data_IF_895871705347
#
_entry.id   IF_895871705347
#
_cell.length_a   1.000
_cell.length_b   1.000
_cell.length_c   1.000
_cell.angle_alpha   90.00
_cell.angle_beta   90.00
_cell.angle_gamma   90.00
#
_symmetry.space_group_name_H-M   'P 1'
#
loop_
_entity.id
_entity.type
_entity.pdbx_description
1 polymer ?
#
# COMPACT_ATOMS: atom_id res chain seq x y z
N UNK A 1 -10.48 7.04 -6.28
CA UNK A 1 -8.84 7.80 -7.37
C UNK A 1 -9.23 8.46 -8.24
N UNK A 2 -8.73 10.12 -8.09
CA UNK A 2 -8.50 11.20 -8.92
C UNK A 2 -8.42 10.39 -10.21
N UNK A 3 -9.67 11.24 -11.48
CA UNK A 3 -10.01 10.90 -12.58
C UNK A 3 -8.60 11.03 -13.44
N UNK A 4 -7.55 9.81 -13.38
CA UNK A 4 -6.67 10.31 -14.41
C UNK A 4 -6.55 11.32 -15.10
N UNK A 5 -7.84 11.68 -16.03
CA UNK A 5 -7.99 12.39 -17.01
C UNK A 5 -7.46 13.81 -16.34
N UNK A 6 -7.84 14.59 -15.33
CA UNK A 6 -7.92 15.54 -14.67
C UNK A 6 -6.68 15.93 -14.40
N UNK A 7 -5.47 15.04 -13.94
CA UNK A 7 -4.18 15.12 -13.80
C UNK A 7 -3.11 15.30 -14.91
N UNK A 8 -3.56 14.46 -16.03
CA UNK A 8 -3.13 14.39 -16.52
C UNK A 8 -2.56 16.13 -18.07
N UNK A 9 -3.69 16.87 -17.55
CA UNK A 9 -3.66 18.38 -18.18
C UNK A 9 -2.61 19.10 -17.33
N UNK A 10 -2.95 18.96 -16.23
CA UNK A 10 -1.62 19.67 -14.78
C UNK A 10 -0.10 19.50 -14.60
N UNK A 11 0.16 18.02 -15.33
CA UNK A 11 1.64 17.57 -14.76
C UNK A 11 2.10 16.85 -16.11
N UNK A 12 3.35 16.80 -16.31
CA UNK A 12 4.21 15.87 -17.31
C UNK A 12 3.91 14.44 -17.13
N UNK A 13 3.78 13.54 -18.10
CA UNK A 13 3.42 12.33 -18.11
C UNK A 13 4.46 11.27 -17.20
N UNK A 14 5.69 11.80 -17.20
CA UNK A 14 6.69 11.01 -16.34
C UNK A 14 6.20 11.46 -15.17
N UNK A 15 6.20 12.85 -14.21
CA UNK A 15 5.46 13.03 -13.13
C UNK A 15 4.40 12.09 -12.75
N UNK A 16 3.06 11.72 -13.80
CA UNK A 16 2.40 11.07 -13.51
C UNK A 16 2.61 9.93 -13.33
N UNK A 17 3.66 9.37 -13.86
CA UNK A 17 3.72 7.74 -13.39
C UNK A 17 4.76 7.77 -12.24
N UNK A 18 5.10 8.87 -11.57
CA UNK A 18 5.55 9.40 -10.54
C UNK A 18 4.76 8.76 -9.25
N UNK A 19 3.98 9.86 -9.35
CA UNK A 19 2.49 10.01 -8.81
C UNK A 19 1.29 8.87 -8.47
N UNK A 20 1.70 7.99 -9.32
CA UNK A 20 0.86 7.21 -9.60
C UNK A 20 1.60 5.66 -8.09
N UNK A 21 2.84 5.74 -8.51
CA UNK A 21 3.34 4.41 -8.15
C UNK A 21 4.26 4.99 -6.70
N UNK A 22 4.86 6.00 -6.65
CA UNK A 22 4.75 7.24 -5.26
C UNK A 22 4.25 7.43 -4.18
N UNK A 23 3.70 6.12 -3.19
CA UNK A 23 2.84 7.07 -2.15
C UNK A 23 3.18 8.47 -1.64
N UNK A 24 4.41 8.88 -0.99
CA UNK A 24 4.78 9.76 -0.27
C UNK A 24 4.42 11.43 -1.20
N UNK A 25 4.99 11.16 -2.50
CA UNK A 25 4.57 12.34 -3.59
C UNK A 25 2.96 12.36 -3.83
N UNK A 26 2.32 11.22 -3.57
CA UNK A 26 0.73 11.70 -3.80
C UNK A 26 0.63 12.06 -2.58
N UNK A 27 0.73 11.66 -1.52
CA UNK A 27 0.39 12.42 -0.18
C UNK A 27 0.82 13.77 -0.06
N UNK A 28 1.81 13.71 -0.66
CA UNK A 28 2.44 15.49 -0.72
C UNK A 28 1.55 16.35 -0.76
N UNK A 29 0.93 15.85 -2.32
CA UNK A 29 0.39 16.79 -3.18
C UNK A 29 -1.28 16.60 -2.43
N UNK A 30 -2.05 15.86 -2.04
CA UNK A 30 -2.90 15.81 -1.38
C UNK A 30 -3.05 16.42 0.22
N UNK A 31 -2.11 16.84 0.35
CA UNK A 31 -1.83 17.56 1.64
C UNK A 31 -1.66 18.63 0.99
N UNK A 32 -0.92 19.39 0.37
CA UNK A 32 -0.96 21.01 -0.35
C UNK A 32 -2.56 21.00 -0.95
N UNK A 33 -2.92 20.50 -1.63
CA UNK A 33 -4.63 20.56 -1.99
C UNK A 33 -5.66 20.69 -0.75
N UNK A 34 -5.39 19.95 0.19
CA UNK A 34 -6.26 20.31 1.13
C UNK A 34 -5.77 21.42 2.16
N UNK A 35 -4.86 22.00 2.63
CA UNK A 35 -3.99 22.99 3.25
C UNK A 35 -4.08 22.24 4.84
N UNK A 36 -3.72 21.14 4.83
CA UNK A 36 -3.98 19.93 5.99
C UNK A 36 -3.45 19.00 6.07
N UNK A 37 -2.58 17.98 6.62
CA UNK A 37 -1.81 16.87 6.52
C UNK A 37 -2.44 15.97 7.59
N UNK A 38 -3.26 14.94 6.98
CA UNK A 38 -4.03 14.17 7.57
C UNK A 38 -3.02 12.89 8.51
N UNK A 39 -3.41 12.57 9.69
CA UNK A 39 -2.63 11.35 10.07
C UNK A 39 -2.83 10.29 9.33
N UNK A 40 -3.77 10.02 9.10
CA UNK A 40 -3.87 9.50 7.53
C UNK A 40 -2.21 9.26 6.64
N UNK A 41 -2.33 10.22 6.20
CA UNK A 41 -1.29 10.35 5.33
C UNK A 41 0.20 10.08 6.40
N UNK A 42 0.52 10.69 7.47
CA UNK A 42 1.59 10.09 8.04
C UNK A 42 1.80 8.89 8.21
N UNK A 43 0.50 7.86 8.73
CA UNK A 43 0.95 6.69 8.88
C UNK A 43 1.08 5.51 7.73
N UNK A 44 0.13 6.40 6.78
CA UNK A 44 0.71 5.67 5.11
C UNK A 44 1.72 5.35 4.87
N UNK A 45 2.37 6.59 5.18
CA UNK A 45 3.86 7.28 4.31
C UNK A 45 4.82 6.27 5.46
N UNK A 46 4.59 6.46 6.57
CA UNK A 46 5.31 5.27 7.50
C UNK A 46 5.43 3.46 7.23
N UNK A 47 4.40 3.44 6.96
CA UNK A 47 3.79 1.98 6.49
C UNK A 47 4.50 2.00 4.84
N UNK A 48 4.35 2.56 3.45
CA UNK A 48 5.33 2.47 2.82
C UNK A 48 6.37 2.47 2.51
N UNK A 49 7.42 3.30 3.81
CA UNK A 49 9.20 3.43 3.85
C UNK A 49 9.06 2.24 3.87
N UNK A 50 8.78 1.95 4.73
CA UNK A 50 8.84 -0.29 5.63
C UNK A 50 8.84 -1.02 4.44
N UNK A 51 8.00 -1.15 3.72
CA UNK A 51 7.72 -1.59 2.14
C UNK A 51 8.41 -1.21 1.27
N UNK A 52 8.82 0.21 0.76
CA UNK A 52 9.73 0.25 0.04
C UNK A 52 10.64 0.03 0.21
N UNK A 53 11.69 -0.25 1.55
CA UNK A 53 12.94 -0.22 1.99
C UNK A 53 13.12 -1.90 2.01
N UNK A 54 11.98 -2.51 2.26
CA UNK A 54 12.28 -4.47 2.22
C UNK A 54 12.55 -4.37 0.01
N UNK A 55 11.71 -3.22 -0.58
CA UNK A 55 11.64 -3.90 -1.57
C UNK A 55 13.23 -3.94 -2.20
N UNK A 56 13.87 -2.75 -1.90
CA UNK A 56 14.74 -2.23 -2.70
C UNK A 56 15.76 -3.14 -1.70
N UNK A 57 15.87 -3.29 -0.50
CA UNK A 57 17.17 -4.20 0.15
C UNK A 57 16.93 -5.56 -0.96
N UNK A 58 15.70 -6.26 -1.45
CA UNK A 58 15.70 -7.26 -2.21
C UNK A 58 16.31 -6.99 -3.64
N UNK A 59 16.32 -5.87 -4.05
CA UNK A 59 16.15 -5.10 -5.46
C UNK A 59 17.54 -5.58 -5.24
N UNK A 60 18.62 -5.14 -4.21
CA UNK A 60 20.22 -4.43 -4.22
C UNK A 60 20.67 -6.09 -3.88
N UNK A 61 19.95 -7.08 -3.45
CA UNK A 61 20.30 -8.49 -3.83
C UNK A 61 20.66 -9.03 -5.40
N UNK A 62 19.52 -8.89 -6.02
CA UNK A 62 19.20 -9.42 -7.40
C UNK A 62 20.22 -8.56 -8.44
N UNK A 63 20.13 -7.43 -8.27
CA UNK A 63 20.82 -5.52 -8.61
C UNK A 63 21.61 -5.24 -8.31
N UNK A 64 22.91 -5.76 -7.92
CA UNK A 64 23.67 -5.11 -7.26
C UNK A 64 24.58 -3.61 -7.75
N UNK A 65 24.17 -4.00 -9.20
CA UNK A 65 24.66 -2.29 -9.99
C UNK A 65 23.98 -2.31 -10.87
N UNK A 66 23.76 -0.80 -11.60
CA UNK A 66 22.78 -0.30 -12.03
C UNK A 66 23.07 -1.30 -13.47
N UNK A 67 23.79 -1.70 -14.23
CA UNK A 67 24.12 -2.04 -15.10
C UNK A 67 23.52 -3.62 -15.49
N UNK A 68 23.19 -3.99 -14.40
CA UNK A 68 22.32 -5.14 -13.97
C UNK A 68 21.00 -5.00 -14.50
N UNK A 69 20.62 -3.94 -14.07
CA UNK A 69 18.79 -3.45 -13.94
C UNK A 69 18.77 -3.40 -15.58
N UNK A 70 19.65 -2.65 -16.33
CA UNK A 70 20.19 -1.78 -17.81
C UNK A 70 20.14 -3.25 -18.45
N UNK A 71 20.64 -4.39 -17.83
CA UNK A 71 20.71 -5.61 -18.70
C UNK A 71 19.54 -6.96 -18.79
N UNK A 72 18.66 -6.32 -17.51
CA UNK A 72 17.40 -7.29 -17.68
C UNK A 72 16.09 -6.83 -18.50
N UNK A 73 16.00 -7.68 -19.79
CA UNK A 73 14.97 -6.91 -20.22
C UNK A 73 13.93 -7.39 -20.04
N UNK A 74 13.85 -8.53 -19.18
CA UNK A 74 12.39 -8.98 -18.85
C UNK A 74 12.10 -8.20 -17.54
N UNK A 75 12.29 -7.50 -16.89
CA UNK A 75 12.55 -6.38 -15.73
C UNK A 75 11.52 -5.22 -16.67
N UNK A 76 12.26 -5.06 -17.73
CA UNK A 76 11.72 -3.30 -18.68
C UNK A 76 10.04 -3.66 -19.33
N UNK A 77 10.48 -5.35 -19.91
CA UNK A 77 8.59 -5.91 -20.23
C UNK A 77 7.71 -5.98 -19.33
N UNK A 78 8.35 -6.35 -17.82
CA UNK A 78 7.22 -6.42 -17.38
C UNK A 78 6.72 -4.77 -16.77
N UNK A 79 7.39 -4.30 -16.52
CA UNK A 79 6.98 -2.79 -15.75
C UNK A 79 6.47 -1.94 -17.64
N UNK A 80 6.71 -2.26 -18.36
CA UNK A 80 5.84 -1.86 -19.86
C UNK A 80 4.66 -2.13 -19.76
N UNK A 81 4.22 -3.78 -19.38
CA UNK A 81 3.03 -4.56 -19.71
C UNK A 81 2.44 -4.29 -18.30
N UNK A 82 2.83 -3.70 -17.17
CA UNK A 82 2.19 -3.16 -16.15
C UNK A 82 1.83 -1.61 -16.25
N UNK A 83 2.53 -1.33 -16.63
CA UNK A 83 2.10 0.70 -17.04
C UNK A 83 1.33 0.06 -18.21
N UNK A 84 1.15 -0.31 -18.97
CA UNK A 84 0.34 -0.39 -20.28
C UNK A 84 -1.02 -1.44 -20.04
N UNK A 85 -0.52 -2.12 -19.37
CA UNK A 85 -2.40 -2.87 -19.37
C UNK A 85 -3.09 -2.55 -18.20
N UNK A 86 -3.12 -1.27 -17.98
CA UNK A 86 -4.26 -0.36 -16.98
C UNK A 86 -4.51 0.90 -17.71
N UNK A 87 -5.86 0.43 -18.12
CA UNK A 87 -6.80 1.67 -18.91
C UNK A 87 -6.55 2.79 -18.66
N UNK A 88 -5.89 3.40 -16.95
CA UNK A 88 -5.77 4.65 -16.42
C UNK A 88 -4.05 4.55 -17.16
N UNK A 89 -3.58 4.06 -17.02
CA UNK A 89 -1.91 4.31 -17.14
C UNK A 89 -1.45 3.73 -18.34
N UNK A 90 -2.17 3.44 -19.13
CA UNK A 90 -1.57 2.53 -20.83
C UNK A 90 -0.97 3.99 -21.40
N UNK A 91 -1.25 5.17 -21.18
CA UNK A 91 -1.03 5.88 -22.51
C UNK A 91 0.21 6.59 -22.25
N UNK A 92 0.91 6.32 -20.64
CA UNK A 92 2.14 6.30 -20.25
C UNK A 92 3.23 5.38 -20.23
N UNK A 93 2.95 4.28 -21.17
CA UNK A 93 3.53 3.45 -21.28
C UNK A 93 5.17 3.56 -22.20
N UNK A 94 4.78 4.55 -23.01
CA UNK A 94 6.19 4.97 -23.81
C UNK A 94 7.35 5.79 -22.79
N UNK A 95 6.69 6.46 -21.68
CA UNK A 95 7.33 7.17 -20.46
C UNK A 95 8.61 5.77 -19.96
N UNK A 96 8.14 4.76 -20.25
CA UNK A 96 8.87 3.65 -19.31
C UNK A 96 9.45 3.45 -19.93
N UNK A 97 9.92 3.58 -21.48
CA UNK A 97 10.92 3.25 -22.54
C UNK A 97 12.00 4.44 -22.73
N UNK A 98 12.17 5.72 -22.30
CA UNK A 98 12.58 6.97 -21.91
C UNK A 98 13.64 6.81 -20.95
N UNK A 99 13.14 6.30 -19.60
CA UNK A 99 13.51 6.13 -18.40
C UNK A 99 14.98 5.92 -18.60
N UNK A 100 16.13 7.01 -17.68
CA UNK A 100 17.52 6.77 -17.13
C UNK A 100 17.18 5.26 -16.25
N UNK A 101 18.62 4.88 -16.28
CA UNK A 101 19.03 3.42 -15.65
C UNK A 101 18.45 3.55 -13.76
N UNK A 102 18.68 4.83 -13.39
CA UNK A 102 18.39 5.19 -12.12
C UNK A 102 16.53 5.23 -11.76
N UNK A 103 16.16 6.17 -12.81
CA UNK A 103 14.87 6.15 -12.98
C UNK A 103 13.96 4.81 -12.64
N UNK A 104 14.43 4.41 -14.20
CA UNK A 104 14.09 2.61 -14.48
C UNK A 104 13.78 2.17 -12.78
N UNK A 105 14.95 1.81 -11.99
CA UNK A 105 15.53 0.91 -11.16
C UNK A 105 14.57 1.24 -10.00
N UNK A 106 14.31 2.95 -9.50
CA UNK A 106 13.66 3.65 -8.91
C UNK A 106 12.09 2.91 -8.75
N UNK A 107 11.63 3.34 -10.24
CA UNK A 107 10.39 3.09 -10.53
C UNK A 107 9.53 1.03 -10.59
N UNK A 108 11.04 0.68 -10.95
CA UNK A 108 10.75 -0.73 -10.79
C UNK A 108 10.61 -1.08 -9.01
N UNK A 109 10.98 -0.52 -8.10
CA UNK A 109 11.30 -0.53 -6.63
C UNK A 109 9.62 0.22 -5.99
N UNK A 110 9.38 1.24 -6.63
CA UNK A 110 8.27 1.71 -6.63
C UNK A 110 6.94 1.11 -6.69
N UNK A 111 7.04 0.17 -7.73
CA UNK A 111 5.85 -0.81 -8.59
C UNK A 111 5.88 -1.31 -8.02
N UNK A 112 6.64 -2.91 -7.20
CA UNK A 112 6.48 -3.57 -6.41
C UNK A 112 6.07 -3.06 -4.98
N UNK A 113 6.52 -2.10 -4.53
CA UNK A 113 6.00 -1.24 -2.91
C UNK A 113 4.85 -1.24 -2.83
N UNK A 114 4.31 -0.82 -4.15
CA UNK A 114 2.77 0.15 -4.21
C UNK A 114 1.87 -1.53 -4.60
N UNK A 115 2.41 -2.63 -5.35
CA UNK A 115 1.57 -3.21 -5.20
C UNK A 115 1.55 -4.45 -3.96
N UNK A 116 2.63 -4.38 -2.86
CA UNK A 116 2.26 -4.27 -1.39
C UNK A 116 1.51 -3.84 -0.75
N UNK A 117 1.82 -2.76 -0.89
CA UNK A 117 0.86 -1.01 0.07
C UNK A 117 -0.39 -1.54 -0.37
N UNK A 118 -1.05 -1.30 -1.96
CA UNK A 118 -2.10 -1.59 -2.20
C UNK A 118 -3.06 -3.15 -1.68
N UNK A 119 -2.01 -3.64 -1.60
CA UNK A 119 -2.24 -5.51 -1.03
C UNK A 119 -2.77 -5.59 0.19
N UNK A 120 -1.87 -4.61 0.81
CA UNK A 120 -1.90 -4.72 2.64
C UNK A 120 -2.93 -3.45 3.07
N UNK A 121 -2.05 -2.62 3.06
CA UNK A 121 -2.94 -1.67 3.55
C UNK A 121 -3.97 -0.85 3.40
N UNK A 122 -4.08 -0.85 1.63
CA UNK A 122 -5.06 -0.23 1.09
C UNK A 122 -6.31 -0.49 1.09
N UNK A 123 -5.88 -2.22 0.69
CA UNK A 123 -7.23 -2.91 0.53
C UNK A 123 -8.04 -3.65 1.98
N UNK A 124 -7.17 -3.44 2.78
CA UNK A 124 -8.06 -3.16 4.07
C UNK A 124 -8.39 -2.00 4.66
N UNK A 125 -7.78 -1.02 4.51
CA UNK A 125 -8.74 0.32 4.86
C UNK A 125 -10.30 0.39 3.98
N UNK A 126 -10.17 -0.15 2.64
CA UNK A 126 -11.55 -0.78 2.04
C UNK A 126 -12.01 -1.76 2.46
N UNK A 127 -11.75 -3.24 2.82
CA UNK A 127 -12.08 -4.08 3.25
C UNK A 127 -13.17 -4.40 4.45
N UNK A 128 -12.12 -3.27 5.48
CA UNK A 128 -12.77 -2.38 7.15
C UNK A 128 -14.15 -2.37 6.88
N UNK A 129 -14.82 -1.91 5.47
CA UNK A 129 -16.24 -1.40 5.26
C UNK A 129 -17.20 -1.35 5.97
N UNK A 130 -16.97 -2.90 6.56
CA UNK A 130 -17.75 -3.67 7.21
C UNK A 130 -18.10 -2.97 8.48
N UNK A 131 -17.35 -2.37 9.16
CA UNK A 131 -17.60 -1.75 10.43
C UNK A 131 -18.04 -0.31 10.28
N UNK A 132 -18.07 0.30 8.94
CA UNK A 132 -18.84 1.13 8.85
C UNK A 132 -20.33 1.26 8.74
N UNK A 133 -20.49 -0.04 7.53
CA UNK A 133 -21.58 -0.70 6.89
C UNK A 133 -22.67 -0.97 8.30
N UNK A 134 -22.22 -1.66 9.64
CA UNK A 134 -23.28 -1.66 10.88
C UNK A 134 -24.45 -0.60 11.18
N UNK A 135 -23.64 0.66 10.93
CA UNK A 135 -24.73 1.45 11.12
C UNK A 135 -25.00 2.23 10.03
N UNK A 136 -26.56 2.20 9.40
CA UNK A 136 -27.09 2.05 8.32
C UNK A 136 -27.59 3.42 8.16
N UNK A 137 -27.70 4.37 9.03
CA UNK A 137 -27.91 5.67 9.21
C UNK A 137 -26.82 6.80 8.71
N UNK A 138 -24.99 5.81 9.62
CA UNK A 138 -24.13 6.26 9.10
C UNK A 138 -23.59 6.52 7.88
N UNK A 139 -23.64 4.98 7.47
CA UNK A 139 -23.08 4.43 6.07
C UNK A 139 -23.91 3.21 5.50
N UNK A 140 -25.08 4.10 4.46
CA UNK A 140 -26.05 3.12 3.71
C UNK A 140 -25.12 3.23 2.06
N UNK A 141 -24.97 2.05 1.49
CA UNK A 141 -25.40 1.74 0.04
C UNK A 141 -26.83 2.36 -1.00
N UNK A 142 -28.16 2.17 -0.28
CA UNK A 142 -29.38 2.14 -0.62
C UNK A 142 -30.11 3.08 0.09
N UNK A 143 -30.63 4.15 -0.04
CA UNK A 143 -31.56 4.87 0.74
C UNK A 143 -33.17 4.41 -0.37
N UNK A 144 -33.67 3.37 0.61
CA UNK A 144 -35.52 3.67 -0.20
C UNK A 144 -35.71 4.97 -0.05
N UNK A 145 -36.82 5.28 -0.95
CA UNK A 145 -37.06 6.95 -0.86
C UNK A 145 -38.24 7.19 0.26
N UNK A 146 -37.69 8.10 0.47
CA UNK A 146 -38.44 9.04 1.35
C UNK A 146 -38.07 8.35 3.01
N UNK A 147 -36.97 7.17 3.03
CA UNK A 147 -36.47 6.66 3.85
C UNK A 147 -35.12 7.79 4.64
N UNK A 148 -34.89 7.65 6.22
CA UNK A 148 -34.18 8.49 6.88
C UNK A 148 -32.78 7.14 7.11
N UNK A 149 -33.08 6.27 7.08
CA UNK A 149 -32.04 5.03 6.78
C UNK A 149 -31.73 4.04 6.04
N UNK A 150 -30.31 3.41 5.62
CA UNK A 150 -30.61 2.24 4.85
C UNK A 150 -31.62 1.13 5.36
N UNK A 151 -30.96 0.03 4.73
CA UNK A 151 -32.13 -1.43 4.94
C UNK A 151 -30.44 -1.95 5.51
N UNK A 152 -30.70 -2.99 6.39
CA UNK A 152 -29.74 -3.93 7.07
C UNK A 152 -29.21 -5.01 5.78
N UNK A 153 -30.01 -5.43 4.94
CA UNK A 153 -29.95 -6.31 4.03
C UNK A 153 -28.85 -6.02 3.20
N UNK A 154 -28.53 -5.02 2.79
CA UNK A 154 -26.79 -4.36 1.48
C UNK A 154 -25.97 -4.85 2.67
N UNK A 155 -25.99 -4.12 4.15
CA UNK A 155 -25.13 -4.18 4.75
C UNK A 155 -24.87 -5.86 5.26
N UNK A 156 -25.43 -6.62 5.47
CA UNK A 156 -25.01 -8.12 5.90
C UNK A 156 -24.71 -8.70 4.28
N UNK A 157 -24.94 -8.36 3.27
CA UNK A 157 -24.57 -9.11 2.16
C UNK A 157 -22.93 -8.51 2.05
N UNK A 158 -22.67 -7.24 1.92
CA UNK A 158 -21.52 -6.76 2.36
C UNK A 158 -20.44 -7.03 3.03
N UNK A 159 -21.11 -7.57 4.76
CA UNK A 159 -19.95 -8.44 5.56
C UNK A 159 -20.00 -9.19 4.98
N UNK A 160 -20.87 -10.62 4.63
CA UNK A 160 -20.65 -11.80 4.25
C UNK A 160 -19.62 -11.72 3.09
N UNK A 161 -19.69 -10.31 1.76
CA UNK A 161 -18.73 -10.84 0.50
C UNK A 161 -17.63 -10.32 1.35
N UNK A 162 -17.14 -9.52 2.29
CA UNK A 162 -16.13 -8.66 2.74
C UNK A 162 -15.24 -9.39 3.73
N UNK A 163 -15.85 -10.54 4.77
CA UNK A 163 -15.36 -11.30 6.09
C UNK A 163 -14.64 -12.48 5.34
N UNK A 164 -13.86 -12.97 4.73
CA UNK A 164 -13.47 -14.05 3.93
C UNK A 164 -11.99 -13.77 4.85
N UNK A 165 -11.25 -14.43 5.84
CA UNK A 165 -10.19 -14.35 6.22
C UNK A 165 -8.87 -14.65 5.14
N UNK A 166 -7.68 -13.73 5.08
CA UNK A 166 -6.69 -14.23 4.86
C UNK A 166 -5.72 -14.11 5.56
N UNK A 167 -3.85 -15.08 5.31
CA UNK A 167 -3.26 -14.92 6.18
C UNK A 167 -3.20 -13.59 7.06
N UNK A 168 -2.91 -13.26 8.04
CA UNK A 168 -2.14 -11.78 8.69
C UNK A 168 -1.10 -11.84 8.54
N UNK A 169 -0.59 -10.46 7.67
CA UNK A 169 0.76 -9.72 7.65
C UNK A 169 1.41 -10.12 8.63
N UNK A 170 1.35 -9.80 9.70
CA UNK A 170 2.28 -10.47 10.35
C UNK A 170 1.50 -11.48 11.89
N UNK A 171 2.22 -12.90 11.93
CA UNK A 171 1.71 -13.94 12.34
C UNK A 171 1.61 -13.28 14.07
N UNK A 172 -0.18 -13.66 14.22
CA UNK A 172 -0.79 -13.78 15.98
C UNK A 172 0.13 -14.88 16.76
N UNK A 173 0.58 -15.99 15.99
CA UNK A 173 1.66 -16.99 17.57
C UNK A 173 2.69 -17.04 17.26
N UNK A 174 3.16 -16.31 18.26
CA UNK A 174 4.86 -16.47 18.19
C UNK A 174 5.20 -17.88 17.86
N UNK A 175 6.40 -18.19 16.80
CA UNK A 175 7.27 -19.31 16.36
C UNK A 175 5.98 -19.71 15.26
N UNK A 176 5.09 -19.48 14.81
CA UNK A 176 4.35 -19.44 13.50
C UNK A 176 5.14 -18.83 12.36
N UNK A 177 5.42 -19.41 11.76
CA UNK A 177 6.39 -18.97 11.02
C UNK A 177 6.29 -19.27 9.07
N UNK A 178 4.84 -19.63 8.69
CA UNK A 178 4.36 -20.21 7.35
C UNK A 178 4.02 -19.42 6.55
N UNK A 179 4.15 -18.10 7.04
CA UNK A 179 3.85 -17.39 6.02
C UNK A 179 5.21 -16.22 6.06
N UNK A 180 5.92 -16.19 6.53
CA UNK A 180 7.73 -15.21 6.69
C UNK A 180 7.76 -15.18 5.21
N UNK A 181 8.72 -14.25 5.09
CA UNK A 181 9.27 -13.72 4.03
C UNK A 181 10.29 -14.64 3.71
N UNK A 182 11.16 -14.94 4.76
CA UNK A 182 11.90 -15.71 4.47
C UNK A 182 11.63 -16.67 3.85
N UNK A 183 10.50 -17.48 3.92
CA UNK A 183 10.14 -18.79 2.98
C UNK A 183 9.63 -18.65 1.50
N UNK A 184 9.32 -17.40 1.30
CA UNK A 184 9.14 -16.92 -0.26
C UNK A 184 9.86 -16.20 -0.99
N UNK A 185 10.89 -15.68 -0.25
CA UNK A 185 11.85 -14.96 -0.87
C UNK A 185 13.20 -15.83 -1.09
N UNK A 186 13.86 -15.54 -2.08
CA UNK A 186 15.30 -15.83 -2.75
C UNK A 186 16.32 -15.71 -2.83
N UNK A 187 17.63 -16.27 -2.36
CA UNK A 187 18.64 -15.14 -2.66
C UNK A 187 19.87 -15.86 -3.63
N UNK A 188 20.00 -15.05 -4.53
CA UNK A 188 21.41 -15.84 -5.69
C UNK A 188 22.46 -16.60 -5.39
N UNK A 189 22.42 -16.58 -3.78
CA UNK A 189 24.20 -16.84 -3.49
C UNK A 189 24.25 -17.25 -1.40
N UNK A 190 24.58 -18.27 -1.48
CA UNK A 190 24.62 -18.22 0.39
C UNK A 190 24.83 -17.10 0.87
N UNK A 191 25.76 -16.29 0.53
CA UNK A 191 25.96 -14.92 1.23
C UNK A 191 25.12 -14.11 0.59
N UNK A 192 23.97 -14.06 -0.18
CA UNK A 192 23.09 -13.14 0.35
C UNK A 192 22.25 -14.05 0.60
N UNK A 193 21.77 -14.78 1.31
CA UNK A 193 21.06 -15.07 2.21
C UNK A 193 20.44 -14.73 3.30
N UNK A 194 21.72 -14.25 4.06
CA UNK A 194 22.33 -13.64 5.16
C UNK A 194 21.56 -11.92 4.97
N UNK A 195 22.15 -11.52 3.79
CA UNK A 195 21.45 -10.30 3.64
C UNK A 195 19.92 -10.15 3.34
N UNK A 196 20.05 -11.24 2.92
CA UNK A 196 18.08 -11.35 2.54
C UNK A 196 17.35 -11.59 4.36
N UNK A 197 17.85 -12.11 5.10
CA UNK A 197 17.28 -12.58 6.40
C UNK A 197 17.10 -11.45 7.14
N UNK A 198 18.74 -10.29 7.33
CA UNK A 198 18.82 -9.36 7.92
C UNK A 198 17.57 -8.50 7.36
N UNK A 199 17.26 -8.39 5.90
CA UNK A 199 16.33 -7.03 5.55
C UNK A 199 14.82 -7.68 5.82
N UNK A 200 14.21 -8.64 5.90
CA UNK A 200 13.19 -9.27 6.18
C UNK A 200 13.33 -8.97 7.72
N UNK A 201 14.24 -9.34 8.61
CA UNK A 201 14.62 -9.18 10.05
C UNK A 201 13.94 -7.38 10.27
N UNK A 202 14.53 -6.57 9.24
CA UNK A 202 14.52 -5.46 9.54
C UNK A 202 12.90 -4.58 9.45
N UNK A 203 12.42 -5.68 7.74
CA UNK A 203 10.73 -5.12 7.91
C UNK A 203 10.27 -5.83 9.06
N UNK A 204 10.78 -6.76 9.53
CA UNK A 204 9.66 -7.26 10.53
C UNK A 204 10.05 -6.04 11.73
N UNK A 205 10.64 -6.19 12.30
CA UNK A 205 11.26 -4.51 13.78
C UNK A 205 10.47 -3.24 13.07
N UNK A 206 10.53 -3.27 11.50
CA UNK A 206 9.99 -1.84 11.38
C UNK A 206 8.51 -1.28 11.54
N UNK A 207 7.96 -3.07 10.76
CA UNK A 207 6.47 -2.71 10.96
C UNK A 207 6.19 -3.19 12.77
N UNK A 208 6.84 -3.63 13.67
CA UNK A 208 5.90 -3.63 14.78
C UNK A 208 6.17 -2.83 15.29
N UNK A 209 7.40 -1.62 14.94
CA UNK A 209 7.74 -0.30 15.88
C UNK A 209 6.58 0.79 15.02
N UNK A 210 5.94 0.19 13.55
CA UNK A 210 4.94 1.20 13.20
C UNK A 210 3.51 0.84 14.00
N UNK A 211 3.21 -0.70 14.37
CA UNK A 211 2.29 -1.12 15.13
C UNK A 211 2.33 0.14 16.13
N UNK A 212 3.00 -0.08 17.56
CA UNK A 212 3.41 0.38 18.54
C UNK A 212 2.86 2.56 18.37
N UNK A 213 3.52 2.60 17.31
CA UNK A 213 3.46 4.00 16.99
C UNK A 213 1.58 4.11 16.54
N UNK A 214 1.21 3.28 15.95
CA UNK A 214 -0.22 3.55 15.83
C UNK A 214 -1.43 3.17 17.00
N UNK A 215 -0.38 2.16 17.86
CA UNK A 215 -1.75 2.03 19.15
C UNK A 215 -1.40 3.29 20.16
N UNK A 216 -0.22 3.94 20.36
CA UNK A 216 -0.13 4.86 21.00
C UNK A 216 -0.80 6.58 20.42
N UNK A 217 -1.01 6.25 18.98
CA UNK A 217 -1.84 7.06 18.77
C UNK A 217 -3.44 6.96 18.81
N UNK A 218 -3.50 5.73 19.20
CA UNK A 218 -4.77 5.62 19.32
C UNK A 218 -5.51 5.99 20.84
N UNK A 219 -4.47 5.30 21.68
CA UNK A 219 -4.16 5.87 23.40
C UNK A 219 -4.25 7.33 23.69
N UNK A 220 -3.95 8.09 22.56
CA UNK A 220 -4.06 9.33 22.90
C UNK A 220 -5.37 9.46 22.37
N UNK A 221 -6.12 9.24 21.53
CA UNK A 221 -7.58 9.77 20.99
C UNK A 221 -8.66 10.71 21.98
N UNK A 222 -8.77 10.25 23.25
CA UNK A 222 -9.45 11.04 24.19
C UNK A 222 -9.14 12.42 24.39
N UNK A 223 -7.71 12.25 24.17
CA UNK A 223 -6.99 13.84 24.23
C UNK A 223 -6.89 14.89 23.85
N UNK A 224 -7.54 14.20 22.40
CA UNK A 224 -7.01 15.37 21.21
C UNK A 224 -8.77 15.95 21.31
N UNK A 225 -8.20 17.29 20.17
CA UNK A 225 -9.63 18.37 20.00
C UNK A 225 -10.08 17.28 18.90
N UNK A 226 -11.81 17.66 18.95
CA UNK A 226 -12.60 17.31 17.36
C UNK A 226 -11.58 18.07 16.50
N UNK A 227 -11.49 17.54 15.39
CA UNK A 227 -11.98 16.30 14.83
C UNK A 227 -11.23 14.92 14.60
N UNK A 228 -10.05 15.28 15.66
CA UNK A 228 -8.52 14.56 15.82
C UNK A 228 -9.11 12.90 16.87
N UNK A 229 -9.99 13.54 17.78
CA UNK A 229 -10.20 12.95 18.89
C UNK A 229 -10.79 11.73 18.59
N UNK A 230 -10.68 11.22 17.27
CA UNK A 230 -10.98 9.18 16.83
C UNK A 230 -10.03 8.89 17.13
N UNK A 231 -9.97 7.83 17.64
CA UNK A 231 -8.93 6.71 16.86
C UNK A 231 -8.82 6.18 15.33
N UNK A 232 -7.34 5.71 14.52
CA UNK A 232 -7.60 5.59 13.71
C UNK A 232 -6.43 4.08 13.67
N UNK A 233 -6.96 3.42 12.79
CA UNK A 233 -6.37 1.77 12.63
C UNK A 233 -5.89 1.23 11.47
N UNK A 234 -6.21 2.48 9.97
CA UNK A 234 -6.37 1.99 9.18
C UNK A 234 -5.06 1.88 8.57
N UNK A 235 -3.88 2.49 9.11
CA UNK A 235 -2.89 1.98 8.86
C UNK A 235 -1.77 1.02 9.85
N UNK A 236 -2.34 0.32 10.74
CA UNK A 236 -1.43 -0.66 11.97
C UNK A 236 -1.79 -1.99 11.31
N UNK A 237 -0.28 -2.51 11.22
CA UNK A 237 0.27 -3.32 10.35
C UNK A 237 -0.47 -4.78 11.36
N UNK A 238 -1.02 -4.50 12.38
CA UNK A 238 -1.43 -5.77 13.17
C UNK A 238 -2.60 -6.51 12.51
N UNK A 239 -3.76 -5.80 11.47
CA UNK A 239 -4.77 -6.00 11.18
C UNK A 239 -4.55 -6.01 9.24
N UNK A 240 -3.65 -6.15 9.14
CA UNK A 240 -3.19 -6.16 7.92
C UNK A 240 -3.38 -7.94 7.93
N UNK A 241 -4.20 -8.22 6.27
CA UNK A 241 -3.65 -9.54 5.60
C UNK A 241 -2.60 -9.23 4.32
N UNK A 242 -1.87 -10.33 4.24
CA UNK A 242 -0.78 -10.67 3.25
C UNK A 242 -1.34 -10.58 1.75
N UNK A 243 -2.93 -10.53 1.55
CA UNK A 243 -3.31 -10.87 0.46
C UNK A 243 -4.63 -10.26 0.57
N UNK A 244 -5.33 -10.06 -0.74
CA UNK A 244 -6.61 -8.98 -1.08
C UNK A 244 -7.94 -10.51 -1.05
N UNK A 245 -8.65 -10.10 0.57
CA UNK A 245 -9.60 -10.61 0.30
C UNK A 245 -10.61 -9.93 -0.13
N UNK A 246 -10.99 -10.55 -1.38
CA UNK A 246 -12.39 -10.49 -2.60
C UNK A 246 -12.67 -9.01 -2.81
#
# INVERSE_FOLDING_TARGET
>A
MVDGAELRGKVGDAELLRLIFNIPDYFARRTDELGVRLPYYEQGEAYWNVVRRMVADYFDIWYPALETVCADTELRDWLEALVGGLVHTAALKHVVGELPPVELRDLAIDAVARLVFEVTAHHEHYGSVGVYAQDVRFCSFAWPVGEQCGTKITAATLMSATSFPMPPLLDPIPGYDEFSLTKFLTAPSANDEARLSEACHRYYESTLSLVQMCEEYVGQASSRSFPWNCGLWMFNPRYFESSVSV
#
